data_IF_704271054205
#
_entry.id   IF_704271054205
#
_cell.length_a   1.000
_cell.length_b   1.000
_cell.length_c   1.000
_cell.angle_alpha   90.00
_cell.angle_beta   90.00
_cell.angle_gamma   90.00
#
_symmetry.space_group_name_H-M   'P 1'
#
loop_
_entity.id
_entity.type
_entity.pdbx_description
1 polymer ?
#
# COMPACT_ATOMS: atom_id res chain seq x y z
N UNK A 1 -43.87 -20.66 8.71
CA UNK A 1 -42.69 -20.73 8.07
C UNK A 1 -41.41 -20.89 9.08
N UNK A 2 -41.07 -22.13 9.16
CA UNK A 2 -40.02 -22.64 9.88
C UNK A 2 -38.48 -21.83 9.12
N UNK A 3 -38.01 -21.29 10.09
CA UNK A 3 -37.03 -20.66 9.46
C UNK A 3 -35.61 -21.66 9.65
N UNK A 4 -35.32 -22.42 8.46
CA UNK A 4 -34.59 -23.40 7.71
C UNK A 4 -32.99 -22.26 7.80
N UNK A 5 -32.62 -21.34 8.47
CA UNK A 5 -31.42 -20.66 8.99
C UNK A 5 -30.87 -21.13 10.23
N UNK A 6 -30.58 -21.83 10.14
CA UNK A 6 -30.02 -22.77 11.99
C UNK A 6 -28.54 -23.47 10.97
N UNK A 7 -28.64 -24.12 10.16
CA UNK A 7 -27.42 -25.26 10.01
C UNK A 7 -26.53 -24.02 9.57
N UNK A 8 -26.38 -23.06 9.06
CA UNK A 8 -25.10 -22.59 8.18
C UNK A 8 -24.70 -22.24 9.53
N UNK A 9 -24.92 -21.75 10.61
CA UNK A 9 -24.52 -21.24 11.98
C UNK A 9 -24.20 -22.72 13.17
N UNK A 10 -24.46 -23.67 12.89
CA UNK A 10 -24.26 -24.45 13.53
C UNK A 10 -22.53 -25.08 13.77
N UNK A 11 -22.07 -24.23 13.31
CA UNK A 11 -20.69 -24.68 13.45
C UNK A 11 -20.25 -24.28 14.89
N UNK A 12 -19.59 -26.24 15.43
CA UNK A 12 -19.59 -26.18 16.91
C UNK A 12 -18.27 -25.27 17.35
N UNK A 13 -18.61 -23.78 17.75
CA UNK A 13 -17.48 -22.81 18.18
C UNK A 13 -16.62 -23.72 19.42
N UNK A 14 -15.49 -23.88 19.34
CA UNK A 14 -14.72 -24.78 20.39
C UNK A 14 -14.37 -23.37 21.45
N UNK A 15 -15.12 -23.33 22.45
CA UNK A 15 -14.80 -21.85 23.82
C UNK A 15 -13.37 -22.23 23.73
N UNK A 16 -12.45 -20.86 24.09
CA UNK A 16 -11.09 -20.97 24.66
C UNK A 16 -11.01 -20.78 25.59
N UNK A 17 -10.13 -22.10 26.24
CA UNK A 17 -10.50 -22.41 27.58
C UNK A 17 -9.93 -20.91 28.57
N UNK A 18 -10.46 -21.31 29.74
CA UNK A 18 -10.20 -19.82 30.64
C UNK A 18 -9.20 -19.01 31.06
N UNK A 19 -8.67 -18.19 31.55
CA UNK A 19 -7.45 -17.69 31.71
C UNK A 19 -6.44 -18.87 32.71
N UNK A 20 -7.13 -19.70 33.80
CA UNK A 20 -6.96 -20.15 34.78
C UNK A 20 -6.16 -21.50 34.01
N UNK A 21 -6.70 -22.18 32.89
CA UNK A 21 -6.10 -23.47 32.11
C UNK A 21 -4.92 -22.98 31.43
N UNK A 22 -4.97 -21.97 31.01
CA UNK A 22 -3.38 -21.59 30.49
C UNK A 22 -2.21 -22.04 31.00
N UNK A 23 -1.57 -22.98 29.98
CA UNK A 23 -0.44 -23.29 30.86
C UNK A 23 0.90 -22.26 29.91
N UNK A 24 1.14 -21.30 30.53
CA UNK A 24 2.14 -19.92 30.88
C UNK A 24 3.48 -20.63 30.97
N UNK A 25 4.59 -21.07 29.96
CA UNK A 25 5.93 -21.10 30.24
C UNK A 25 6.71 -19.79 31.60
N UNK A 26 7.34 -20.97 32.09
CA UNK A 26 7.93 -19.41 33.04
C UNK A 26 8.73 -18.36 32.77
N UNK A 27 9.48 -18.78 31.50
CA UNK A 27 9.89 -17.42 30.30
C UNK A 27 9.15 -16.47 30.52
N UNK A 28 7.86 -16.59 30.04
CA UNK A 28 6.99 -15.43 29.73
C UNK A 28 6.31 -14.99 30.88
N UNK A 29 6.51 -15.76 32.07
CA UNK A 29 6.19 -15.33 33.60
C UNK A 29 6.71 -13.79 34.00
N UNK A 30 7.93 -14.20 33.50
CA UNK A 30 9.24 -13.33 34.03
C UNK A 30 9.24 -12.25 32.86
N UNK A 31 8.63 -12.65 31.40
CA UNK A 31 9.08 -11.63 30.63
C UNK A 31 8.19 -10.20 30.78
N UNK A 32 8.60 -9.72 30.92
CA UNK A 32 8.55 -7.43 30.50
C UNK A 32 8.34 -7.31 29.19
N UNK A 33 7.08 -7.88 28.21
CA UNK A 33 6.76 -7.38 27.69
C UNK A 33 7.01 -5.59 27.28
N UNK A 34 8.39 -4.62 27.15
CA UNK A 34 8.37 -3.20 26.91
C UNK A 34 7.98 -3.00 26.02
N UNK A 35 7.29 -1.45 26.13
CA UNK A 35 6.90 -0.75 24.69
C UNK A 35 8.10 -0.55 23.94
N UNK A 36 7.72 -0.29 22.28
CA UNK A 36 8.65 -0.51 21.62
C UNK A 36 9.75 0.80 21.99
N UNK A 37 10.72 1.37 22.30
CA UNK A 37 11.59 2.46 22.73
C UNK A 37 11.51 3.40 22.27
N UNK A 38 11.09 3.44 20.52
CA UNK A 38 10.21 4.51 19.73
C UNK A 38 9.34 4.78 20.11
N UNK A 39 9.15 6.16 19.74
CA UNK A 39 7.27 6.14 19.05
C UNK A 39 7.52 5.55 17.68
N UNK A 40 6.64 5.00 17.25
CA UNK A 40 6.30 5.20 15.54
C UNK A 40 5.52 6.55 15.21
N UNK A 41 6.09 7.47 14.53
CA UNK A 41 5.58 8.61 14.17
C UNK A 41 4.12 8.29 13.72
N UNK A 42 3.17 8.63 14.58
CA UNK A 42 1.77 8.67 13.76
C UNK A 42 1.62 9.41 12.66
N UNK A 43 1.49 8.97 11.72
CA UNK A 43 1.62 9.30 10.42
C UNK A 43 1.78 8.32 8.75
N UNK A 44 1.42 8.60 8.30
CA UNK A 44 1.69 8.06 6.60
C UNK A 44 2.72 8.96 6.31
N UNK A 45 4.42 8.42 5.76
CA UNK A 45 5.01 8.98 5.43
C UNK A 45 4.87 10.38 4.58
N UNK A 46 5.15 11.12 4.65
CA UNK A 46 5.04 12.56 4.37
C UNK A 46 4.95 12.71 2.72
N UNK A 47 3.82 13.18 2.12
CA UNK A 47 3.79 12.71 0.31
C UNK A 47 5.01 13.11 -0.40
N UNK A 48 5.54 14.49 0.02
CA UNK A 48 6.72 14.69 -0.18
C UNK A 48 8.09 13.97 -0.51
N UNK A 49 7.97 13.07 -0.11
CA UNK A 49 8.82 11.64 0.58
C UNK A 49 8.35 11.02 -0.53
N UNK A 50 7.39 10.46 -0.85
CA UNK A 50 7.32 9.53 -2.03
C UNK A 50 7.16 10.31 -3.62
N UNK A 51 6.90 11.36 -3.61
CA UNK A 51 6.50 11.95 -4.67
C UNK A 51 8.72 12.25 -5.02
N UNK A 52 8.92 12.72 -4.32
CA UNK A 52 10.35 12.88 -4.95
C UNK A 52 11.11 11.79 -4.90
N UNK A 53 11.30 10.78 -4.34
CA UNK A 53 11.71 9.25 -4.74
C UNK A 53 10.80 8.41 -5.99
N UNK A 54 9.98 8.81 -5.89
CA UNK A 54 8.97 8.52 -6.79
C UNK A 54 9.38 9.19 -8.45
N UNK A 55 9.20 10.71 -7.71
CA UNK A 55 9.52 11.28 -9.72
C UNK A 55 10.93 10.99 -9.95
N UNK A 56 12.13 11.00 -9.34
CA UNK A 56 14.03 10.06 -9.20
C UNK A 56 13.67 9.07 -9.68
N UNK A 57 13.00 8.14 -9.69
CA UNK A 57 12.74 6.81 -9.67
C UNK A 57 12.46 6.09 -11.21
N UNK A 58 11.08 6.80 -11.08
CA UNK A 58 10.24 6.47 -12.02
C UNK A 58 9.38 8.20 -12.64
N UNK A 59 9.87 8.74 -12.48
CA UNK A 59 9.44 10.05 -12.99
C UNK A 59 10.27 9.76 -14.28
N UNK A 60 8.91 9.32 -15.50
CA UNK A 60 8.98 9.22 -16.48
C UNK A 60 9.43 10.80 -17.48
N UNK A 61 10.42 10.83 -18.02
CA UNK A 61 11.36 11.73 -18.57
C UNK A 61 10.72 11.50 -19.90
N UNK A 62 10.14 12.62 -20.12
CA UNK A 62 8.67 12.21 -21.31
C UNK A 62 9.74 11.52 -22.57
N UNK A 63 8.93 9.89 -22.81
CA UNK A 63 10.24 9.48 -23.53
C UNK A 63 9.79 9.83 -25.46
N UNK A 64 8.67 10.44 -25.63
CA UNK A 64 8.14 11.09 -26.61
C UNK A 64 8.94 12.03 -27.23
N UNK A 65 9.69 11.87 -28.07
CA UNK A 65 10.34 12.78 -29.44
C UNK A 65 8.97 13.00 -30.04
N UNK A 66 9.39 14.29 -30.96
CA UNK A 66 8.40 14.61 -31.85
C UNK A 66 8.76 13.58 -33.37
N UNK A 67 7.97 12.65 -33.39
CA UNK A 67 8.09 11.95 -35.08
C UNK A 67 8.20 12.75 -36.39
N UNK A 68 7.85 14.21 -36.41
CA UNK A 68 8.51 14.63 -37.70
C UNK A 68 10.20 15.70 -37.45
N UNK A 69 10.37 15.78 -36.03
CA UNK A 69 11.62 16.88 -35.67
C UNK A 69 12.93 15.91 -34.84
N UNK A 70 12.39 14.90 -34.46
CA UNK A 70 13.24 14.37 -33.29
C UNK A 70 13.20 14.86 -32.02
N UNK A 71 13.08 15.88 -32.24
CA UNK A 71 13.06 16.73 -30.68
C UNK A 71 11.77 16.51 -29.68
N UNK A 72 12.49 16.22 -28.30
CA UNK A 72 11.72 15.62 -27.39
C UNK A 72 11.11 17.70 -26.75
N UNK A 73 9.82 17.27 -25.95
CA UNK A 73 9.01 18.40 -25.12
C UNK A 73 8.07 19.00 -26.22
N UNK A 74 7.89 18.17 -27.78
CA UNK A 74 6.20 19.01 -28.44
C UNK A 74 5.92 17.36 -28.96
N UNK A 75 4.84 17.21 -29.30
CA UNK A 75 4.49 16.18 -30.14
C UNK A 75 4.03 16.67 -31.80
N UNK A 76 3.96 15.56 -32.64
CA UNK A 76 4.29 15.68 -33.76
C UNK A 76 3.09 17.21 -34.29
N UNK A 77 1.60 16.92 -33.60
CA UNK A 77 0.36 17.92 -34.13
C UNK A 77 1.15 19.61 -33.53
N UNK A 78 1.45 19.52 -32.64
CA UNK A 78 2.60 20.88 -32.43
C UNK A 78 3.73 21.18 -33.00
N UNK A 79 4.01 20.48 -33.99
CA UNK A 79 5.65 20.57 -33.91
C UNK A 79 5.54 22.02 -35.10
N UNK A 80 6.90 22.71 -34.80
CA UNK A 80 6.78 24.02 -35.75
C UNK A 80 7.50 23.78 -36.96
N UNK A 81 8.25 22.73 -37.00
CA UNK A 81 8.73 22.17 -38.44
C UNK A 81 7.37 20.69 -39.12
N UNK A 82 6.44 21.06 -38.21
CA UNK A 82 4.78 19.98 -39.17
C UNK A 82 4.56 20.79 -40.24
N UNK A 83 4.11 19.50 -40.93
CA UNK A 83 3.67 19.49 -42.22
C UNK A 83 2.82 20.97 -41.93
N UNK A 84 2.70 22.07 -42.99
CA UNK A 84 1.68 23.22 -42.96
C UNK A 84 0.47 22.39 -43.68
N UNK A 85 -0.78 22.51 -42.74
CA UNK A 85 -1.78 22.10 -43.79
C UNK A 85 -2.30 23.73 -44.20
N UNK A 86 -2.02 23.76 -45.99
CA UNK A 86 -2.86 24.96 -46.23
C UNK A 86 -3.79 24.27 -46.31
#
# INVERSE_FOLDING_TARGET
>A
MQLQQLDTYNIPITLLPGQSEWNVPGYIKDDIVRPPKHKNLPGRPSKKYHDKAYNEVYGKKSKNSCSTCGFKGHNRRSCRNGPRIV
#
